data_IF_717711583191
#
_entry.id   IF_717711583191
#
_cell.length_a   1.000
_cell.length_b   1.000
_cell.length_c   1.000
_cell.angle_alpha   90.00
_cell.angle_beta   90.00
_cell.angle_gamma   90.00
#
_symmetry.space_group_name_H-M   'P 1'
#
loop_
_entity.id
_entity.type
_entity.pdbx_description
1 polymer ?
#
# COMPACT_ATOMS: atom_id res chain seq x y z
N UNK A 1 -38.95 -28.96 -23.29
CA UNK A 1 -38.75 -29.02 -21.62
C UNK A 1 -37.11 -29.04 -21.85
N UNK A 2 -36.58 -27.67 -21.74
CA UNK A 2 -35.02 -27.37 -22.06
C UNK A 2 -34.64 -27.67 -20.94
N UNK A 3 -33.52 -28.44 -20.24
CA UNK A 3 -32.53 -28.90 -19.81
C UNK A 3 -31.94 -27.29 -19.53
N UNK A 4 -32.26 -26.69 -18.60
CA UNK A 4 -31.00 -25.70 -17.61
C UNK A 4 -30.43 -26.09 -17.24
N UNK A 5 -28.59 -26.76 -17.82
CA UNK A 5 -27.98 -26.72 -16.80
C UNK A 5 -27.36 -25.88 -16.10
N UNK A 6 -27.40 -25.84 -14.74
CA UNK A 6 -27.44 -25.46 -13.71
C UNK A 6 -25.55 -24.91 -13.58
N UNK A 7 -24.84 -24.64 -14.43
CA UNK A 7 -23.29 -24.42 -14.57
C UNK A 7 -23.13 -23.64 -13.80
N UNK A 8 -22.97 -23.60 -12.51
CA UNK A 8 -22.43 -22.57 -11.41
C UNK A 8 -21.13 -21.58 -11.97
N UNK A 9 -21.02 -20.94 -12.82
CA UNK A 9 -19.75 -19.75 -13.13
C UNK A 9 -19.14 -19.84 -11.76
N UNK A 10 -17.63 -20.37 -12.08
CA UNK A 10 -16.68 -20.63 -10.78
C UNK A 10 -16.84 -18.78 -10.39
N UNK A 11 -17.17 -18.45 -9.37
CA UNK A 11 -17.14 -17.12 -8.77
C UNK A 11 -15.77 -17.17 -7.95
N UNK A 12 -15.01 -15.92 -8.80
CA UNK A 12 -13.77 -15.43 -8.17
C UNK A 12 -13.94 -15.57 -6.84
N UNK A 13 -13.06 -16.12 -5.65
CA UNK A 13 -12.81 -16.26 -4.66
C UNK A 13 -11.67 -15.17 -4.31
N UNK A 14 -12.41 -14.07 -4.60
CA UNK A 14 -11.18 -12.80 -3.90
C UNK A 14 -10.69 -12.84 -2.43
N UNK A 15 -9.29 -13.40 -1.93
CA UNK A 15 -9.69 -13.29 -0.66
C UNK A 15 -8.84 -11.93 -0.03
N UNK A 16 -9.84 -10.84 0.24
CA UNK A 16 -9.73 -9.70 0.79
C UNK A 16 -8.89 -9.71 1.92
N UNK A 17 -8.47 -10.41 2.82
CA UNK A 17 -7.38 -10.26 3.64
C UNK A 17 -5.79 -10.41 2.96
N UNK A 18 -5.40 -11.04 1.55
CA UNK A 18 -4.32 -11.17 1.07
C UNK A 18 -4.28 -10.03 0.57
N UNK A 19 -5.44 -9.63 -0.61
CA UNK A 19 -5.16 -8.35 -1.31
C UNK A 19 -5.24 -6.78 -0.22
N UNK A 20 -5.71 -7.14 1.09
CA UNK A 20 -5.43 -5.84 1.72
C UNK A 20 -4.01 -6.04 2.80
N UNK A 21 -3.34 -7.42 2.92
CA UNK A 21 -1.99 -7.35 3.55
C UNK A 21 -0.89 -6.94 1.63
N UNK A 22 -1.03 -7.15 0.49
CA UNK A 22 -0.64 -6.62 -0.56
C UNK A 22 -0.42 -5.39 -0.46
N UNK A 23 -1.32 -4.54 -0.18
CA UNK A 23 -1.49 -3.11 -0.20
C UNK A 23 -0.95 -2.31 0.75
N UNK A 24 -0.98 -3.09 2.20
CA UNK A 24 -0.41 -2.18 3.40
C UNK A 24 1.39 -2.73 2.57
N UNK A 25 1.86 -3.42 2.37
CA UNK A 25 3.32 -4.38 2.50
C UNK A 25 3.44 -2.73 0.98
N UNK A 26 2.61 -2.65 0.06
CA UNK A 26 2.99 -1.65 -1.17
C UNK A 26 3.47 -0.28 -0.40
N UNK A 27 2.30 0.07 0.48
CA UNK A 27 1.80 1.60 1.17
C UNK A 27 2.93 1.24 2.21
N UNK A 28 3.95 0.18 3.17
CA UNK A 28 4.85 0.40 3.93
C UNK A 28 6.35 0.46 3.18
N UNK A 29 5.85 -0.41 1.70
CA UNK A 29 7.80 0.23 1.19
C UNK A 29 7.51 1.45 0.87
N UNK A 30 6.78 2.13 0.05
CA UNK A 30 6.91 3.24 -0.49
C UNK A 30 7.08 4.62 0.83
N UNK A 31 6.58 4.20 1.61
CA UNK A 31 6.99 4.91 3.25
C UNK A 31 8.73 5.04 3.24
N UNK A 32 9.27 4.18 2.49
CA UNK A 32 11.07 4.08 2.20
C UNK A 32 11.38 5.56 1.31
N UNK A 33 10.70 4.81 0.37
CA UNK A 33 10.69 5.99 -1.07
C UNK A 33 10.65 7.34 -0.43
N UNK A 34 10.12 7.29 0.44
CA UNK A 34 10.08 8.91 1.48
C UNK A 34 11.10 9.35 2.44
N UNK A 35 11.81 8.28 2.74
CA UNK A 35 12.94 8.48 3.43
C UNK A 35 14.10 9.19 2.65
N UNK A 36 14.05 9.10 1.55
CA UNK A 36 14.99 9.15 0.38
C UNK A 36 15.46 10.62 0.38
N UNK A 37 14.09 11.31 -0.24
CA UNK A 37 13.99 12.76 -0.34
C UNK A 37 13.65 13.82 0.70
N UNK A 38 13.96 13.02 2.30
CA UNK A 38 14.16 13.51 3.54
C UNK A 38 15.53 13.74 4.08
N UNK A 39 16.25 12.56 3.68
CA UNK A 39 17.86 12.99 3.94
C UNK A 39 18.60 13.56 2.99
N UNK A 40 18.02 13.76 1.65
CA UNK A 40 18.53 14.76 0.60
C UNK A 40 18.66 16.33 1.27
N UNK A 41 17.07 16.32 1.91
CA UNK A 41 16.91 17.43 1.76
C UNK A 41 17.12 17.67 3.07
N UNK A 42 17.41 17.22 4.44
CA UNK A 42 18.38 17.03 5.77
C UNK A 42 19.96 17.38 5.12
N UNK A 43 20.58 17.13 3.90
CA UNK A 43 21.68 17.63 3.59
C UNK A 43 21.88 18.51 3.29
N UNK A 44 21.20 19.14 2.19
CA UNK A 44 20.47 20.66 1.71
C UNK A 44 20.54 21.93 2.49
N UNK A 45 19.57 21.27 3.99
CA UNK A 45 19.26 22.18 4.74
C UNK A 45 17.57 23.19 4.22
N UNK A 46 16.95 22.27 3.13
CA UNK A 46 15.75 22.90 2.57
C UNK A 46 15.05 22.78 3.84
N UNK A 47 13.58 23.51 3.94
CA UNK A 47 12.64 23.37 5.28
C UNK A 47 11.40 22.18 5.04
N UNK A 48 11.75 21.25 4.18
CA UNK A 48 10.86 20.50 3.39
C UNK A 48 11.20 18.73 3.44
N UNK A 49 11.85 18.69 4.57
CA UNK A 49 11.45 17.41 4.91
C UNK A 49 11.07 16.84 5.88
N UNK A 50 10.31 17.59 6.48
CA UNK A 50 9.19 17.57 7.97
C UNK A 50 7.92 17.27 6.81
N UNK A 51 7.95 17.03 6.26
CA UNK A 51 6.42 17.28 5.12
C UNK A 51 6.82 15.23 4.47
N UNK A 52 8.00 15.30 4.44
CA UNK A 52 8.85 13.86 3.90
C UNK A 52 8.48 12.63 5.37
N UNK A 53 9.39 12.95 6.14
CA UNK A 53 9.60 12.40 7.63
C UNK A 53 8.07 11.70 7.90
N UNK A 54 7.13 12.96 7.87
CA UNK A 54 5.64 12.88 8.41
C UNK A 54 4.73 12.18 7.59
N UNK A 55 4.47 12.31 6.49
CA UNK A 55 3.99 11.06 5.20
C UNK A 55 5.08 9.95 5.50
N UNK A 56 6.00 9.56 5.48
CA UNK A 56 6.62 8.42 5.56
C UNK A 56 6.03 7.66 7.33
N UNK A 57 6.16 8.43 8.29
CA UNK A 57 5.80 7.94 9.60
C UNK A 57 4.32 7.38 9.21
N UNK A 58 2.99 8.29 8.33
CA UNK A 58 2.15 7.47 8.47
C UNK A 58 1.88 6.37 7.20
N UNK A 59 2.76 6.35 6.33
CA UNK A 59 2.93 5.29 5.20
C UNK A 59 3.59 3.66 6.04
N UNK A 60 4.24 3.83 7.09
CA UNK A 60 4.73 3.13 7.76
C UNK A 60 3.68 2.16 8.86
N UNK A 61 2.93 3.40 9.54
CA UNK A 61 1.97 3.24 10.80
C UNK A 61 0.92 2.45 9.93
N UNK A 62 0.29 2.91 8.64
CA UNK A 62 -0.91 2.25 7.96
C UNK A 62 -0.78 1.11 7.15
N UNK A 63 0.57 1.27 6.35
CA UNK A 63 0.98 -0.42 6.11
C UNK A 63 1.12 -0.99 6.33
N UNK A 64 2.16 -0.91 8.27
CA UNK A 64 2.37 -2.18 8.20
C UNK A 64 1.38 -2.58 9.58
N UNK A 65 0.05 -1.60 9.76
CA UNK A 65 -0.99 -2.62 10.87
C UNK A 65 -1.64 -3.73 9.82
#
# INVERSE_FOLDING_TARGET
MALVSGKSTPRANIDFLMVLGVLGAFIFFMGFALLLPAGVDLIYDEHTGHSFLLSAGIAFSVGGL
#
